data_IF_882114016676
#
_entry.id   IF_882114016676
#
_cell.length_a   1.000
_cell.length_b   1.000
_cell.length_c   1.000
_cell.angle_alpha   90.00
_cell.angle_beta   90.00
_cell.angle_gamma   90.00
#
_symmetry.space_group_name_H-M   'P 1'
#
loop_
_entity.id
_entity.type
_entity.pdbx_description
1 polymer ?
#
# COMPACT_ATOMS: atom_id res chain seq x y z
N UNK A 1 -47.27 3.00 11.91
CA UNK A 1 -47.53 3.59 10.05
C UNK A 1 -48.02 4.77 9.84
N UNK A 2 -49.07 5.04 10.79
CA UNK A 2 -49.09 6.93 10.67
C UNK A 2 -47.78 7.51 10.80
N UNK A 3 -46.83 6.81 12.48
CA UNK A 3 -46.15 8.38 12.48
C UNK A 3 -45.09 8.11 11.18
N UNK A 4 -44.66 7.65 10.66
CA UNK A 4 -43.58 7.44 9.51
C UNK A 4 -44.61 8.52 8.39
N UNK A 5 -45.54 8.23 8.21
CA UNK A 5 -46.33 9.14 6.89
C UNK A 5 -46.46 10.59 7.58
N UNK A 6 -46.45 10.82 8.74
CA UNK A 6 -46.52 12.68 9.62
C UNK A 6 -45.17 12.56 9.41
N UNK A 7 -44.14 12.20 9.60
CA UNK A 7 -42.85 12.60 9.49
C UNK A 7 -42.34 13.07 8.05
N UNK A 8 -42.84 11.88 7.02
CA UNK A 8 -42.23 12.27 5.40
C UNK A 8 -43.44 13.65 4.89
N UNK A 9 -44.07 13.56 5.40
CA UNK A 9 -45.56 14.87 5.14
C UNK A 9 -44.08 16.61 5.74
N UNK A 10 -43.64 16.09 6.96
CA UNK A 10 -42.71 17.02 7.40
C UNK A 10 -41.68 17.14 6.66
N UNK A 11 -41.06 16.10 6.34
CA UNK A 11 -40.06 15.63 5.21
C UNK A 11 -40.17 17.46 4.22
N UNK A 12 -41.05 16.63 3.48
CA UNK A 12 -41.51 17.90 2.45
C UNK A 12 -41.86 19.02 2.31
N UNK A 13 -42.24 18.96 3.32
CA UNK A 13 -42.70 20.61 3.71
C UNK A 13 -41.83 21.37 3.96
N UNK A 14 -40.70 21.13 4.61
CA UNK A 14 -39.53 21.50 4.77
C UNK A 14 -38.21 21.66 3.98
N UNK A 15 -38.18 20.55 3.18
CA UNK A 15 -37.62 20.69 1.34
C UNK A 15 -38.40 21.74 0.87
N UNK A 16 -39.68 21.79 0.31
CA UNK A 16 -40.44 22.92 -0.35
C UNK A 16 -40.32 24.41 0.46
N UNK A 17 -39.85 24.26 1.33
CA UNK A 17 -39.46 26.14 1.70
C UNK A 17 -38.16 26.23 1.61
N UNK A 18 -37.16 25.24 1.45
CA UNK A 18 -35.95 25.42 0.51
C UNK A 18 -35.81 25.61 -0.38
N UNK A 19 -36.62 24.66 -1.62
CA UNK A 19 -36.70 24.75 -2.35
C UNK A 19 -38.86 25.08 -3.20
N UNK A 20 -38.89 25.75 -3.30
CA UNK A 20 -40.01 26.21 -3.77
C UNK A 20 -41.21 25.59 -4.38
N UNK A 21 -40.15 25.47 -5.69
CA UNK A 21 -40.62 25.03 -7.29
C UNK A 21 -39.42 23.75 -7.33
N UNK A 22 -39.19 22.86 -6.69
CA UNK A 22 -39.17 21.49 -6.62
C UNK A 22 -39.92 20.61 -6.54
N UNK A 23 -39.32 18.97 -7.85
CA UNK A 23 -40.62 18.24 -8.09
C UNK A 23 -40.49 17.49 -6.65
N UNK A 24 -41.45 16.42 -6.74
CA UNK A 24 -41.39 15.12 -6.14
C UNK A 24 -40.40 14.41 -6.24
N UNK A 25 -39.54 14.26 -7.48
CA UNK A 25 -38.51 13.51 -7.82
C UNK A 25 -37.12 14.05 -7.33
N UNK A 26 -36.92 15.22 -6.85
CA UNK A 26 -36.02 16.15 -6.55
C UNK A 26 -36.04 15.69 -4.80
N UNK A 27 -37.14 15.50 -4.19
CA UNK A 27 -37.38 15.85 -2.73
C UNK A 27 -37.27 14.20 -2.36
N UNK A 28 -37.50 12.97 -3.13
CA UNK A 28 -36.97 11.65 -3.37
C UNK A 28 -35.57 11.40 -3.10
N UNK A 29 -34.53 12.53 -4.15
CA UNK A 29 -33.39 12.29 -4.79
C UNK A 29 -32.69 13.12 -3.03
N UNK A 30 -33.25 14.10 -2.29
CA UNK A 30 -32.36 14.55 -1.15
C UNK A 30 -32.40 13.75 -0.33
N UNK A 31 -33.69 12.87 0.02
CA UNK A 31 -33.78 12.06 0.88
C UNK A 31 -32.89 10.98 0.95
N UNK A 32 -32.40 10.58 -0.03
CA UNK A 32 -31.32 9.84 -0.52
C UNK A 32 -29.60 10.12 -0.01
N UNK A 33 -29.95 11.55 -0.38
CA UNK A 33 -28.70 12.32 0.14
C UNK A 33 -28.49 12.55 1.23
N UNK A 34 -29.38 12.83 2.22
CA UNK A 34 -29.60 12.70 3.38
C UNK A 34 -28.92 11.98 4.09
N UNK A 35 -29.56 9.81 3.59
CA UNK A 35 -29.09 9.36 4.21
C UNK A 35 -27.79 8.84 4.21
N UNK A 36 -27.36 9.24 3.04
CA UNK A 36 -25.81 9.08 2.44
C UNK A 36 -25.35 9.63 3.73
N UNK A 37 -25.58 10.74 3.67
CA UNK A 37 -24.59 12.33 4.76
C UNK A 37 -25.11 11.20 6.07
N UNK A 38 -25.70 11.52 6.52
CA UNK A 38 -25.72 10.74 7.94
C UNK A 38 -25.34 9.26 7.91
N UNK A 39 -25.22 8.64 7.15
CA UNK A 39 -24.30 7.25 7.49
C UNK A 39 -22.66 7.66 7.05
N UNK A 40 -22.33 8.66 6.41
CA UNK A 40 -20.83 8.66 5.94
C UNK A 40 -20.70 9.90 7.56
N UNK A 41 -21.17 10.50 8.09
CA UNK A 41 -20.95 11.33 9.12
C UNK A 41 -20.92 9.83 10.51
N UNK A 42 -21.87 9.18 10.64
CA UNK A 42 -21.64 7.91 11.36
C UNK A 42 -20.31 7.18 11.59
N UNK A 43 -20.32 6.69 10.15
CA UNK A 43 -19.10 6.36 9.71
C UNK A 43 -18.05 6.96 10.01
N UNK A 44 -17.35 8.03 9.71
CA UNK A 44 -16.10 9.06 10.45
C UNK A 44 -16.15 9.21 11.52
N UNK A 45 -17.67 9.09 12.23
CA UNK A 45 -17.50 9.50 14.14
C UNK A 45 -16.75 8.43 14.35
N UNK A 46 -17.37 6.75 13.86
CA UNK A 46 -16.80 5.75 14.24
C UNK A 46 -15.55 5.41 14.40
N UNK A 47 -14.89 5.81 13.22
CA UNK A 47 -13.46 5.39 12.66
C UNK A 47 -12.64 6.61 13.56
N UNK A 48 -13.23 7.42 13.86
CA UNK A 48 -12.47 9.26 14.99
C UNK A 48 -12.24 8.46 16.21
N UNK A 49 -13.57 7.68 16.29
CA UNK A 49 -13.44 6.97 17.70
C UNK A 49 -12.39 6.16 18.06
N UNK A 50 -11.38 5.87 16.90
CA UNK A 50 -10.73 4.40 16.79
C UNK A 50 -9.23 5.04 17.07
N UNK A 51 -9.06 6.28 16.45
CA UNK A 51 -7.79 6.68 16.76
C UNK A 51 -6.93 7.27 17.53
N UNK A 52 -5.74 7.03 18.42
CA UNK A 52 -4.96 7.78 19.42
C UNK A 52 -5.05 8.96 20.12
N UNK A 53 -5.64 10.07 19.08
CA UNK A 53 -5.79 11.32 19.18
C UNK A 53 -6.98 11.86 18.06
N UNK A 54 -7.41 13.65 18.58
CA UNK A 54 -7.93 13.75 17.39
C UNK A 54 -7.24 14.12 16.41
N UNK A 55 -8.07 13.66 15.23
CA UNK A 55 -8.01 13.84 13.75
C UNK A 55 -8.85 14.20 12.92
N UNK A 56 -9.19 15.62 12.42
CA UNK A 56 -9.86 15.78 11.63
C UNK A 56 -10.05 15.65 9.85
N UNK A 57 -10.03 14.09 10.11
CA UNK A 57 -10.54 13.71 8.91
C UNK A 57 -11.41 13.88 8.12
N UNK A 58 -11.38 14.33 6.58
CA UNK A 58 -12.15 14.62 5.89
C UNK A 58 -13.47 13.54 5.36
N UNK A 59 -12.76 12.17 5.14
CA UNK A 59 -12.74 11.24 4.45
C UNK A 59 -12.47 9.80 5.21
N UNK A 60 -12.66 9.04 4.82
CA UNK A 60 -12.34 7.67 5.45
C UNK A 60 -10.58 7.14 4.72
N UNK A 61 -10.88 7.56 3.34
CA UNK A 61 -9.42 7.53 3.07
C UNK A 61 -8.16 8.53 3.81
N UNK A 62 -8.67 9.67 4.36
CA UNK A 62 -7.70 10.40 5.14
C UNK A 62 -7.12 9.68 6.34
N UNK A 63 -7.81 8.77 6.66
CA UNK A 63 -7.78 7.61 8.03
C UNK A 63 -6.84 6.63 7.37
N UNK A 64 -7.09 5.83 6.12
CA UNK A 64 -6.79 4.95 5.43
C UNK A 64 -5.23 5.84 5.56
N UNK A 65 -4.71 6.60 5.21
CA UNK A 65 -3.65 7.44 4.61
C UNK A 65 -2.73 7.04 5.36
N UNK A 66 -3.52 8.10 7.25
CA UNK A 66 -2.55 8.18 7.93
C UNK A 66 -1.48 6.12 8.56
N UNK A 67 -2.99 5.85 8.56
CA UNK A 67 -3.21 4.38 8.92
C UNK A 67 -1.82 3.19 8.29
N UNK A 68 -1.70 3.73 6.83
CA UNK A 68 -0.81 3.61 5.71
C UNK A 68 0.43 4.01 6.27
N UNK A 69 0.71 5.28 6.47
CA UNK A 69 1.93 5.65 7.01
C UNK A 69 2.70 4.99 8.17
N UNK A 70 1.88 4.64 9.65
CA UNK A 70 2.58 4.42 10.01
C UNK A 70 2.93 2.78 10.26
N UNK A 71 2.03 1.98 9.43
CA UNK A 71 2.35 0.83 9.00
C UNK A 71 3.34 0.38 8.44
N UNK A 72 4.02 1.84 7.34
CA UNK A 72 5.42 1.58 6.51
C UNK A 72 6.24 2.07 7.71
N UNK A 73 6.27 2.99 8.52
CA UNK A 73 7.32 3.51 9.71
C UNK A 73 7.47 2.31 10.62
N UNK A 74 5.88 1.34 10.87
CA UNK A 74 6.39 -0.20 12.05
C UNK A 74 7.56 -0.93 11.17
N UNK A 75 7.23 -1.10 9.89
CA UNK A 75 8.10 -1.91 8.70
C UNK A 75 9.07 -1.51 9.15
N UNK A 76 9.75 -0.40 8.97
CA UNK A 76 11.05 -0.23 9.08
C UNK A 76 11.47 -0.21 10.28
N UNK A 77 10.91 0.25 11.62
CA UNK A 77 11.05 0.13 13.11
C UNK A 77 11.55 -1.42 13.12
N UNK A 78 11.06 -2.34 12.51
CA UNK A 78 10.85 -4.18 13.07
C UNK A 78 12.08 -4.49 12.57
N UNK A 79 11.80 -3.93 10.77
CA UNK A 79 13.08 -4.61 10.26
C UNK A 79 14.77 -4.36 10.53
N UNK A 80 14.75 -3.24 11.31
CA UNK A 80 15.50 -2.78 11.20
C UNK A 80 16.44 -3.10 12.88
N UNK A 81 15.95 -4.06 13.67
CA UNK A 81 15.80 -4.48 15.01
C UNK A 81 15.86 -6.17 14.28
N UNK A 82 15.19 -6.50 13.25
CA UNK A 82 15.21 -7.82 13.23
C UNK A 82 16.26 -8.12 12.29
N UNK A 83 17.03 -7.89 12.06
CA UNK A 83 17.87 -7.71 10.82
C UNK A 83 19.29 -6.90 11.32
N UNK A 84 19.46 -6.59 12.26
CA UNK A 84 20.19 -6.31 13.62
C UNK A 84 21.36 -7.54 13.60
N UNK A 85 22.70 -6.77 12.88
CA UNK A 85 23.93 -8.05 13.23
C UNK A 85 23.82 -8.96 12.48
N UNK A 86 22.75 -9.42 10.92
CA UNK A 86 22.52 -10.23 10.17
C UNK A 86 23.53 -9.91 8.74
N UNK A 87 23.90 -10.99 7.99
CA UNK A 87 24.97 -10.84 7.16
C UNK A 87 24.20 -9.62 5.77
N UNK A 88 22.82 -9.90 5.80
CA UNK A 88 21.71 -9.38 4.82
C UNK A 88 20.99 -8.42 5.86
N UNK A 89 21.04 -7.20 6.00
CA UNK A 89 21.10 -6.11 6.81
C UNK A 89 19.50 -5.45 7.03
N UNK A 90 18.80 -5.63 6.07
CA UNK A 90 17.44 -4.94 5.96
C UNK A 90 16.72 -6.02 4.78
N UNK A 91 14.66 -5.55 4.90
CA UNK A 91 14.36 -6.24 3.63
C UNK A 91 14.63 -6.25 2.53
N UNK A 92 15.11 -4.53 2.07
CA UNK A 92 15.38 -4.10 0.87
C UNK A 92 16.57 -5.61 0.12
N UNK A 93 17.82 -5.54 0.63
CA UNK A 93 18.67 -6.22 0.84
C UNK A 93 18.25 -8.08 0.69
N UNK A 94 17.28 -8.21 1.30
CA UNK A 94 16.70 -9.66 1.39
C UNK A 94 16.18 -9.89 0.04
N UNK A 95 15.02 -8.64 -0.07
CA UNK A 95 14.27 -8.57 -1.34
C UNK A 95 15.01 -8.80 -2.82
N UNK A 96 16.34 -8.26 -2.88
CA UNK A 96 17.37 -8.37 -4.07
C UNK A 96 17.81 -9.28 -4.21
N UNK A 97 18.47 -10.16 -2.75
CA UNK A 97 18.87 -11.45 -2.79
C UNK A 97 17.38 -12.13 -3.53
N UNK A 98 16.88 -12.56 -2.64
CA UNK A 98 15.57 -13.27 -3.02
C UNK A 98 15.57 -13.44 -4.18
N UNK A 99 15.14 -12.16 -4.98
CA UNK A 99 14.90 -11.90 -6.56
C UNK A 99 16.05 -12.46 -7.44
N UNK A 100 17.02 -12.19 -7.16
CA UNK A 100 18.36 -12.49 -7.88
C UNK A 100 18.36 -14.62 -8.04
N UNK A 101 17.87 -14.83 -6.62
CA UNK A 101 17.79 -16.17 -6.41
C UNK A 101 16.88 -16.91 -7.08
N UNK A 102 16.00 -16.04 -7.59
CA UNK A 102 15.01 -17.01 -8.22
C UNK A 102 14.90 -16.66 -9.99
N UNK A 103 16.04 -15.50 -10.05
CA UNK A 103 16.02 -15.46 -12.05
C UNK A 103 17.63 -14.97 -11.70
N UNK A 104 18.37 -16.22 -11.38
CA UNK A 104 20.02 -16.42 -11.60
C UNK A 104 20.32 -16.02 -13.28
N UNK A 105 21.48 -14.59 -13.51
CA UNK A 105 21.49 -14.32 -14.82
C UNK A 105 20.77 -13.11 -14.56
N UNK A 106 19.72 -12.29 -13.77
CA UNK A 106 19.46 -11.25 -13.80
C UNK A 106 20.29 -10.34 -14.04
N UNK A 107 20.33 -8.70 -14.93
CA UNK A 107 20.58 -7.77 -14.89
C UNK A 107 20.11 -6.66 -13.59
N UNK A 108 21.09 -5.94 -12.92
CA UNK A 108 20.50 -4.97 -12.16
C UNK A 108 19.15 -3.92 -12.25
N UNK A 109 18.94 -3.78 -13.87
CA UNK A 109 17.78 -2.99 -14.07
C UNK A 109 16.60 -3.98 -13.95
N UNK A 110 16.66 -5.14 -14.08
CA UNK A 110 15.38 -6.10 -13.38
C UNK A 110 15.04 -5.89 -12.14
N UNK A 111 16.48 -5.91 -11.53
CA UNK A 111 15.90 -6.09 -10.09
C UNK A 111 15.68 -4.78 -9.92
N UNK A 112 15.71 -3.67 -10.15
CA UNK A 112 15.12 -2.61 -9.92
C UNK A 112 14.06 -2.45 -10.61
N UNK A 113 13.44 -2.91 -11.56
CA UNK A 113 12.36 -2.53 -12.32
C UNK A 113 11.27 -4.00 -11.14
N UNK A 114 11.59 -4.40 -10.57
CA UNK A 114 10.94 -5.23 -9.68
C UNK A 114 10.52 -4.43 -8.72
N UNK A 115 11.64 -4.02 -8.06
CA UNK A 115 11.85 -3.57 -6.49
C UNK A 115 10.51 -2.17 -6.45
N UNK A 116 9.65 -1.74 -7.27
CA UNK A 116 8.91 -0.61 -6.83
C UNK A 116 9.93 1.16 -6.41
N UNK A 117 11.40 0.39 -6.09
CA UNK A 117 12.25 1.18 -5.24
C UNK A 117 12.59 1.74 -6.51
N UNK A 118 13.16 3.56 -5.89
CA UNK A 118 14.18 4.32 -6.85
C UNK A 118 15.54 3.38 -7.32
N UNK A 119 15.92 3.61 -8.69
CA UNK A 119 16.74 2.64 -9.01
C UNK A 119 18.35 2.97 -8.87
N UNK A 120 18.82 4.47 -8.23
CA UNK A 120 20.01 4.57 -7.65
C UNK A 120 20.18 3.33 -5.88
N UNK A 121 18.99 3.60 -5.40
CA UNK A 121 18.58 2.75 -3.86
C UNK A 121 19.19 1.51 -4.38
N UNK A 122 18.13 0.69 -5.38
CA UNK A 122 18.72 -0.62 -5.46
C UNK A 122 19.79 -1.04 -6.51
N UNK A 123 20.49 -0.07 -7.23
CA UNK A 123 21.91 -0.28 -7.64
C UNK A 123 23.17 0.07 -6.84
N UNK A 124 22.46 1.16 -5.23
CA UNK A 124 23.74 1.02 -4.48
C UNK A 124 23.36 -0.44 -3.36
N UNK A 125 22.20 -0.73 -3.33
CA UNK A 125 21.90 -1.85 -2.21
C UNK A 125 22.51 -3.29 -3.30
N UNK A 126 22.85 -3.30 -4.07
CA UNK A 126 23.23 -4.49 -5.36
C UNK A 126 24.99 -4.30 -5.20
N UNK A 127 25.16 -2.97 -4.93
CA UNK A 127 26.57 -2.73 -5.06
C UNK A 127 26.98 -3.33 -3.22
N UNK A 128 26.09 -2.84 -2.48
CA UNK A 128 26.57 -3.41 -0.97
C UNK A 128 26.85 -4.83 -1.42
N UNK A 129 25.73 -5.65 -1.79
CA UNK A 129 25.85 -6.87 -1.47
C UNK A 129 26.73 -7.60 -2.13
N UNK A 130 27.07 -7.23 -3.48
CA UNK A 130 28.01 -7.70 -4.35
C UNK A 130 29.49 -7.63 -3.30
N UNK A 131 30.12 -6.32 -2.86
CA UNK A 131 31.29 -5.48 -2.15
C UNK A 131 31.07 -6.79 -1.01
N UNK A 132 30.10 -7.04 0.21
CA UNK A 132 30.11 -8.28 0.77
C UNK A 132 30.26 -9.48 0.56
N UNK A 133 30.35 -10.03 -0.63
CA UNK A 133 30.27 -10.94 -1.28
C UNK A 133 29.24 -12.25 -1.24
N UNK A 134 28.10 -11.58 -1.29
CA UNK A 134 26.94 -12.05 -1.28
C UNK A 134 26.25 -11.98 -2.58
N UNK A 135 26.55 -11.31 -3.48
CA UNK A 135 25.72 -11.39 -4.92
C UNK A 135 27.62 -11.67 -5.81
N UNK A 136 27.63 -11.68 -6.53
CA UNK A 136 28.91 -11.84 -7.89
C UNK A 136 27.83 -11.17 -9.00
N UNK A 137 28.85 -10.42 -9.67
CA UNK A 137 28.77 -9.98 -10.99
C UNK A 137 29.63 -10.52 -11.78
N UNK A 138 29.19 -10.91 -12.91
CA UNK A 138 29.83 -11.14 -14.09
C UNK A 138 29.38 -10.67 -15.46
N UNK A 139 30.35 -10.09 -16.34
CA UNK A 139 29.97 -9.34 -17.63
C UNK A 139 29.24 -10.79 -18.10
N UNK A 140 28.45 -10.76 -19.03
CA UNK A 140 27.23 -11.17 -19.68
C UNK A 140 28.49 -11.67 -21.10
N UNK A 141 28.21 -12.69 -21.54
CA UNK A 141 29.42 -13.25 -22.53
C UNK A 141 28.84 -12.97 -24.00
N UNK A 142 27.47 -12.75 -23.75
CA UNK A 142 27.05 -12.54 -25.47
C UNK A 142 27.03 -10.81 -25.34
N UNK A 143 26.70 -9.75 -24.23
CA UNK A 143 26.35 -8.46 -23.98
C UNK A 143 27.28 -8.27 -23.03
N UNK A 144 28.23 -7.83 -23.48
CA UNK A 144 29.52 -6.99 -22.63
C UNK A 144 29.32 -6.00 -21.83
N UNK A 145 28.25 -5.29 -21.96
CA UNK A 145 27.37 -3.94 -21.78
C UNK A 145 26.86 -4.14 -20.00
N UNK A 146 25.92 -5.55 -20.66
CA UNK A 146 25.15 -6.20 -19.65
C UNK A 146 25.95 -7.00 -18.95
N UNK A 147 25.60 -6.94 -17.27
CA UNK A 147 26.13 -7.95 -16.36
C UNK A 147 24.89 -8.47 -15.48
N UNK A 148 25.33 -9.75 -15.23
CA UNK A 148 24.41 -10.74 -14.66
C UNK A 148 24.90 -11.08 -13.49
N UNK A 149 23.91 -10.53 -12.81
CA UNK A 149 24.19 -10.92 -11.14
C UNK A 149 23.54 -12.66 -10.37
N UNK A 150 24.56 -13.11 -9.96
CA UNK A 150 24.29 -14.43 -9.46
C UNK A 150 24.30 -14.42 -7.28
N UNK A 151 23.26 -14.92 -6.93
CA UNK A 151 24.19 -15.22 -5.48
C UNK A 151 25.33 -16.14 -5.04
N UNK A 152 26.15 -15.89 -4.90
CA UNK A 152 27.24 -16.83 -3.93
C UNK A 152 26.89 -17.37 -2.99
N UNK A 153 27.69 -18.77 -2.88
CA UNK A 153 27.76 -19.95 -1.48
C UNK A 153 27.36 -18.93 -0.56
N UNK A 154 27.78 -18.24 -0.20
CA UNK A 154 28.01 -17.43 0.80
C UNK A 154 26.63 -16.30 0.88
N UNK A 155 26.48 -15.96 -0.41
CA UNK A 155 24.81 -15.43 -0.34
C UNK A 155 23.70 -16.38 0.24
N UNK A 156 23.45 -17.53 -0.87
CA UNK A 156 22.36 -18.48 -0.80
C UNK A 156 22.42 -18.60 1.19
N UNK A 157 23.79 -19.09 1.53
CA UNK A 157 23.89 -19.80 2.95
C UNK A 157 22.81 -18.00 3.81
N UNK A 158 23.49 -17.08 3.89
CA UNK A 158 23.20 -15.65 4.26
C UNK A 158 21.68 -15.36 4.06
N UNK A 159 20.86 -15.84 2.76
CA UNK A 159 19.84 -15.28 2.28
C UNK A 159 18.86 -17.19 3.42
N UNK A 160 19.12 -18.02 2.96
CA UNK A 160 18.63 -18.73 4.30
C UNK A 160 18.15 -18.42 5.27
N UNK A 161 19.49 -17.73 5.77
CA UNK A 161 19.77 -17.66 7.50
C UNK A 161 18.88 -16.76 7.74
N UNK A 162 18.52 -15.76 7.18
CA UNK A 162 17.67 -14.31 7.27
C UNK A 162 16.28 -14.56 6.92
N UNK A 163 15.88 -15.82 6.46
CA UNK A 163 14.56 -15.92 6.28
C UNK A 163 13.50 -16.54 6.95
N UNK A 164 13.87 -16.79 8.44
CA UNK A 164 13.17 -16.94 9.45
C UNK A 164 13.18 -15.63 10.07
N UNK A 165 14.18 -14.86 9.99
CA UNK A 165 14.23 -13.47 11.04
C UNK A 165 12.82 -12.56 9.87
N UNK A 166 13.04 -12.70 8.32
CA UNK A 166 11.89 -12.14 7.55
C UNK A 166 10.42 -12.52 7.84
N UNK A 167 9.89 -14.25 8.21
CA UNK A 167 8.76 -14.54 8.74
C UNK A 167 8.58 -13.63 10.31
N UNK A 168 9.31 -13.89 10.83
CA UNK A 168 9.09 -13.15 12.30
C UNK A 168 8.95 -11.69 12.18
N UNK A 169 9.22 -11.02 11.40
CA UNK A 169 8.35 -9.68 11.17
C UNK A 169 7.18 -9.92 10.33
N UNK A 170 7.17 -10.46 9.53
CA UNK A 170 5.61 -10.73 8.86
C UNK A 170 4.57 -10.80 9.87
N UNK A 171 5.16 -11.85 10.39
CA UNK A 171 3.60 -12.66 11.85
C UNK A 171 3.73 -11.46 12.55
N UNK A 172 4.96 -9.90 13.36
CA UNK A 172 4.59 -9.11 14.20
C UNK A 172 3.68 -7.99 13.65
N UNK A 173 4.56 -7.96 12.29
CA UNK A 173 3.28 -6.56 11.71
C UNK A 173 2.06 -6.87 11.68
N UNK A 174 1.43 -8.35 11.41
CA UNK A 174 0.28 -8.56 11.33
C UNK A 174 -0.26 -8.82 12.78
N UNK A 175 0.22 -8.98 13.78
CA UNK A 175 0.07 -10.16 15.08
C UNK A 175 -1.43 -10.02 15.30
N UNK A 176 -2.02 -9.39 15.54
CA UNK A 176 -3.05 -9.63 16.82
C UNK A 176 -4.49 -9.61 15.65
N UNK A 177 -4.32 -9.78 14.07
CA UNK A 177 -5.27 -10.14 13.23
C UNK A 177 -5.37 -11.80 13.78
N UNK A 178 -6.77 -12.33 13.40
CA UNK A 178 -7.16 -13.78 13.38
C UNK A 178 -6.94 -13.92 12.15
N UNK A 179 -7.62 -15.18 11.94
CA UNK A 179 -7.13 -15.77 10.42
C UNK A 179 -8.45 -14.81 9.26
N UNK A 180 -9.31 -14.68 9.77
CA UNK A 180 -10.08 -14.00 8.94
C UNK A 180 -9.98 -12.46 8.26
N UNK A 181 -9.54 -11.81 9.54
CA UNK A 181 -8.70 -10.65 9.22
C UNK A 181 -7.90 -10.57 8.60
N UNK A 182 -6.60 -11.28 8.64
CA UNK A 182 -5.26 -11.40 7.75
C UNK A 182 -6.18 -12.23 6.01
N UNK A 183 -6.89 -12.76 6.12
CA UNK A 183 -7.18 -13.19 4.47
C UNK A 183 -8.21 -11.40 4.18
N UNK A 184 -8.97 -11.46 4.66
CA UNK A 184 -9.36 -9.81 4.82
C UNK A 184 -8.67 -8.84 4.00
N UNK A 185 -7.61 -8.43 5.00
CA UNK A 185 -6.50 -7.55 4.63
C UNK A 185 -5.62 -7.58 3.64
N UNK A 186 -5.06 -8.96 3.47
CA UNK A 186 -4.45 -9.68 2.22
C UNK A 186 -5.38 -9.26 0.94
N UNK A 187 -6.49 -9.46 0.36
CA UNK A 187 -7.68 -9.41 -0.15
C UNK A 187 -7.50 -7.71 -0.96
N UNK A 188 -7.64 -6.90 0.03
CA UNK A 188 -7.33 -5.49 0.12
C UNK A 188 -6.27 -5.49 -0.37
N UNK A 189 -5.17 -5.49 0.24
CA UNK A 189 -3.84 -5.04 -0.37
C UNK A 189 -3.45 -5.77 -1.59
N UNK A 190 -3.91 -6.80 -2.11
CA UNK A 190 -4.33 -7.49 -3.57
C UNK A 190 -4.61 -6.72 -4.71
N UNK A 191 -5.51 -5.83 -4.27
CA UNK A 191 -6.81 -4.75 -4.52
C UNK A 191 -5.93 -4.03 -5.03
N UNK A 192 -5.81 -2.87 -3.67
CA UNK A 192 -4.42 -2.10 -4.06
C UNK A 192 -3.45 -2.21 -5.03
N UNK A 193 -3.18 -3.07 -5.00
CA UNK A 193 -1.79 -3.61 -6.11
C UNK A 193 -1.78 -3.88 -7.20
N UNK A 194 -2.93 -4.09 -7.73
CA UNK A 194 -3.70 -4.42 -8.95
C UNK A 194 -3.76 -2.75 -9.57
N UNK A 195 -4.45 -2.32 -8.46
CA UNK A 195 -4.85 -0.71 -9.05
C UNK A 195 -3.13 0.18 -9.26
N UNK A 196 -2.68 -0.15 -8.55
CA UNK A 196 -1.17 0.69 -8.61
C UNK A 196 -0.12 0.49 -9.67
N UNK A 197 -0.33 -1.30 -9.72
CA UNK A 197 0.25 -1.58 -10.82
C UNK A 197 -0.34 -0.78 -12.52
N UNK A 198 -1.39 -1.61 -12.59
CA UNK A 198 -1.86 -0.15 -13.51
C UNK A 198 -1.50 1.06 -13.86
N UNK A 199 -1.70 1.92 -12.56
CA UNK A 199 -1.44 2.99 -12.83
C UNK A 199 -0.03 3.39 -12.93
N UNK A 200 1.45 2.69 -12.52
CA UNK A 200 2.40 2.71 -12.63
C UNK A 200 2.69 2.31 -14.12
N UNK A 201 2.21 1.49 -14.50
CA UNK A 201 2.27 0.97 -16.13
C UNK A 201 1.67 2.26 -17.59
N UNK A 202 1.04 3.08 -16.90
CA UNK A 202 0.24 3.66 -17.54
C UNK A 202 0.84 5.13 -17.58
N UNK A 203 1.20 5.81 -16.25
CA UNK A 203 1.19 6.84 -16.37
C UNK A 203 3.40 7.67 -15.30
N UNK A 204 4.14 6.02 -14.82
CA UNK A 204 5.16 6.42 -14.34
C UNK A 204 6.15 7.75 -14.92
N UNK A 205 5.55 8.15 -15.52
CA UNK A 205 6.87 9.22 -16.66
C UNK A 205 5.70 10.69 -16.33
N UNK A 206 4.38 10.75 -16.37
CA UNK A 206 3.26 11.90 -16.22
C UNK A 206 3.71 12.54 -14.65
N UNK A 207 3.54 13.91 -14.82
CA UNK A 207 3.38 15.26 -13.79
C UNK A 207 1.97 14.42 -13.14
N UNK A 208 2.08 15.06 -11.54
CA UNK A 208 1.15 14.89 -10.97
C UNK A 208 -0.20 15.49 -11.35
N UNK A 209 -0.33 16.66 -12.62
CA UNK A 209 -1.16 17.32 -12.53
C UNK A 209 -2.43 16.60 -13.61
N UNK A 210 -1.53 15.88 -14.63
CA UNK A 210 -2.04 14.95 -15.48
C UNK A 210 -2.90 13.54 -14.56
N UNK A 211 -1.67 12.62 -13.48
CA UNK A 211 -2.38 11.95 -12.50
C UNK A 211 -3.85 12.14 -12.10
N UNK A 212 -3.68 13.68 -11.71
CA UNK A 212 -4.80 14.09 -10.97
C UNK A 212 -5.69 14.30 -11.91
N UNK A 213 -6.09 15.11 -12.82
CA UNK A 213 -6.94 14.71 -14.20
C UNK A 213 -7.73 13.71 -14.37
N UNK A 214 -6.93 12.43 -14.50
CA UNK A 214 -7.39 11.43 -15.24
C UNK A 214 -7.63 10.37 -13.87
N UNK A 215 -7.46 10.44 -12.84
CA UNK A 215 -7.34 8.90 -11.76
C UNK A 215 -8.27 9.85 -10.77
N UNK A 216 -8.32 10.96 -10.13
CA UNK A 216 -9.12 12.22 -9.01
C UNK A 216 -10.17 12.92 -9.35
N UNK A 217 -10.05 13.47 -10.11
CA UNK A 217 -11.67 14.38 -11.30
C UNK A 217 -12.23 13.55 -12.53
#
# INVERSE_FOLDING_TARGET
MLDNGIKLLQLYQDFLKKNPNATMSEFGESLIEDEKEENTGNELEQMSKKMPFPFPANSPDEYIGWAWGRMMSFTQIWEKKAFANQTIHNLTEFGVALFVMSHEGCSKSEVANHSLQEKTTIFETIKRLVKNGILEEKANEIDKRSKHLKLTEKGKIASFSVMNRANEVSKHLVGNLNKTEKVKLFDSLIKLDKYHQHCYEHYKNENWEKLKEDLLE
#
